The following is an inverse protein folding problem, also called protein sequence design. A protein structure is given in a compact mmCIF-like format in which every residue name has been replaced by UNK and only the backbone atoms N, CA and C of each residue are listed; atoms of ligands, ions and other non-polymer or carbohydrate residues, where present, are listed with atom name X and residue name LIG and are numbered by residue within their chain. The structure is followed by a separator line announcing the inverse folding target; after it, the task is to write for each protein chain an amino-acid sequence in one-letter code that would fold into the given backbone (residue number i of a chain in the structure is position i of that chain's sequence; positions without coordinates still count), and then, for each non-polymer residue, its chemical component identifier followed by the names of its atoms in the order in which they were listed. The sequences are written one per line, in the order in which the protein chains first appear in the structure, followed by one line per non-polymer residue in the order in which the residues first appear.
data_IF_740329617091
#
_entry.id   IF_740329617091
#
_cell.length_a   1.000
_cell.length_b   1.000
_cell.length_c   1.000
_cell.angle_alpha   90.00
_cell.angle_beta   90.00
_cell.angle_gamma   90.00
#
_symmetry.space_group_name_H-M   'P 1'
#
loop_
_entity.id
_entity.type
_entity.pdbx_description
1 polymer ?
#
# COMPACT_ATOMS: atom_id res chain seq x y z
N UNK A 1 4.38 -16.04 2.23
CA UNK A 1 5.03 -17.15 2.77
C UNK A 1 4.26 -17.90 2.44
N UNK A 2 2.77 -18.48 2.66
CA UNK A 2 1.80 -19.32 3.17
C UNK A 2 1.80 -19.83 1.44
N UNK A 3 1.43 -18.94 0.40
CA UNK A 3 1.75 -19.36 -1.16
C UNK A 3 2.94 -19.98 -1.33
N UNK A 4 3.91 -19.17 -1.16
CA UNK A 4 5.12 -20.09 -1.67
C UNK A 4 5.36 -21.55 -0.64
N UNK A 5 5.37 -21.40 0.71
CA UNK A 5 6.03 -22.82 1.26
C UNK A 5 4.86 -23.56 1.71
N UNK A 6 3.19 -23.50 1.46
CA UNK A 6 2.53 -24.43 2.19
C UNK A 6 2.01 -24.02 3.66
N UNK A 7 3.01 -22.82 4.14
CA UNK A 7 3.24 -23.28 5.67
C UNK A 7 1.03 -22.94 6.78
N UNK A 8 1.63 -23.98 7.06
CA UNK A 8 0.35 -24.71 7.87
C UNK A 8 0.51 -24.08 9.36
N UNK A 9 -1.13 -24.40 10.24
CA UNK A 9 -0.62 -23.15 11.29
C UNK A 9 -1.47 -21.86 11.42
N UNK A 10 -1.74 -21.63 10.20
CA UNK A 10 -2.43 -20.24 10.03
C UNK A 10 -3.89 -20.70 9.70
N UNK A 11 -4.45 -19.91 10.66
CA UNK A 11 -6.16 -20.54 11.11
C UNK A 11 -6.52 -18.92 10.40
N UNK A 12 -6.68 -17.91 10.22
CA UNK A 12 -7.25 -16.97 8.96
C UNK A 12 -6.33 -15.81 9.23
N UNK A 13 -6.61 -14.85 8.25
CA UNK A 13 -5.77 -13.47 7.89
C UNK A 13 -6.67 -12.28 7.74
N UNK A 14 -5.87 -11.26 8.27
CA UNK A 14 -7.13 -9.90 8.14
C UNK A 14 -5.64 -9.11 7.13
N UNK A 15 -6.15 -9.02 5.67
CA UNK A 15 -5.29 -8.54 4.75
C UNK A 15 -5.45 -6.62 4.61
N UNK A 16 -4.94 -5.87 4.83
CA UNK A 16 -5.20 -4.49 5.08
C UNK A 16 -4.70 -3.93 3.68
N UNK A 17 -5.54 -3.34 3.13
CA UNK A 17 -5.19 -2.29 1.95
C UNK A 17 -3.88 -2.63 0.67
N UNK A 18 -3.98 -4.19 0.95
CA UNK A 18 -2.92 -5.24 -0.16
C UNK A 18 -3.57 -6.60 -0.63
N UNK A 19 -3.24 -6.91 -1.41
CA UNK A 19 -3.63 -8.31 -2.44
C UNK A 19 -2.75 -8.55 -3.29
N UNK A 20 -3.35 -9.53 -3.67
CA UNK A 20 -2.60 -10.37 -4.80
C UNK A 20 -2.26 -9.63 -6.08
N UNK A 21 -4.00 -9.35 -6.29
CA UNK A 21 -3.99 -8.14 -7.89
C UNK A 21 -3.37 -7.05 -6.96
N UNK A 22 -3.02 -6.16 -7.89
CA UNK A 22 -2.29 -5.09 -7.49
C UNK A 22 -2.55 -4.05 -8.93
N UNK A 23 -3.58 -2.99 -8.46
CA UNK A 23 -3.85 -2.43 -9.18
C UNK A 23 -3.72 -0.72 -8.77
N UNK A 24 -2.58 0.10 -9.76
CA UNK A 24 -2.23 1.29 -8.98
C UNK A 24 -3.50 2.39 -9.55
N UNK A 25 -3.22 3.71 -8.37
CA UNK A 25 -3.61 4.82 -9.00
C UNK A 25 -2.96 5.23 -10.33
N UNK A 26 -3.73 6.71 -10.74
CA UNK A 26 -2.86 7.25 -12.04
C UNK A 26 -1.68 7.18 -12.23
N UNK A 27 -1.49 8.27 -11.00
CA UNK A 27 0.28 8.45 -10.66
C UNK A 27 1.13 7.58 -10.37
N UNK A 28 0.24 6.17 -9.86
CA UNK A 28 1.76 5.21 -9.57
C UNK A 28 1.69 4.37 -10.66
N UNK A 29 0.77 4.53 -11.77
CA UNK A 29 0.73 3.56 -13.21
C UNK A 29 1.65 4.76 -13.99
N UNK A 30 1.88 6.20 -13.88
CA UNK A 30 2.65 6.92 -14.96
C UNK A 30 4.00 6.80 -14.75
N UNK A 31 4.59 6.58 -12.78
CA UNK A 31 5.86 6.64 -12.20
C UNK A 31 6.42 5.21 -12.69
N UNK A 32 5.65 4.53 -12.26
CA UNK A 32 5.82 2.64 -12.82
C UNK A 32 5.66 2.11 -14.06
N UNK A 33 5.05 3.03 -15.28
CA UNK A 33 4.96 3.29 -16.50
C UNK A 33 6.75 3.51 -17.63
N UNK A 34 6.90 5.08 -16.69
CA UNK A 34 7.91 5.75 -17.30
C UNK A 34 9.36 4.88 -16.76
N UNK A 35 9.50 3.97 -15.70
CA UNK A 35 10.12 3.27 -15.34
C UNK A 35 11.26 4.24 -14.28
N UNK A 36 10.43 4.81 -13.80
CA UNK A 36 11.04 6.43 -12.91
C UNK A 36 11.72 5.55 -11.85
N UNK A 37 11.65 4.37 -11.10
CA UNK A 37 12.78 3.68 -10.12
C UNK A 37 13.80 3.39 -10.81
N UNK A 38 13.83 2.64 -12.52
CA UNK A 38 15.52 2.27 -12.84
C UNK A 38 15.90 3.41 -12.78
N UNK A 39 14.80 4.63 -13.47
CA UNK A 39 16.21 5.63 -14.24
C UNK A 39 16.72 6.37 -13.17
N UNK A 40 15.82 6.52 -11.72
CA UNK A 40 16.77 7.10 -10.79
C UNK A 40 17.90 6.21 -10.16
N UNK A 41 17.99 5.35 -10.23
CA UNK A 41 19.09 4.03 -9.53
C UNK A 41 20.21 3.99 -10.87
N UNK A 42 19.78 4.31 -12.12
CA UNK A 42 20.86 4.47 -13.06
C UNK A 42 21.50 5.61 -12.83
N UNK A 43 21.21 7.05 -12.21
CA UNK A 43 21.61 7.98 -11.84
C UNK A 43 22.66 7.97 -10.38
N UNK A 44 22.32 6.94 -10.12
CA UNK A 44 23.14 6.49 -8.72
C UNK A 44 22.66 7.21 -7.70
N UNK A 45 21.40 7.01 -7.72
CA UNK A 45 19.73 7.12 -6.35
C UNK A 45 19.63 6.00 -6.19
N UNK A 46 20.06 5.64 -5.06
CA UNK A 46 20.41 4.08 -4.56
C UNK A 46 18.98 3.95 -3.57
N UNK A 47 18.70 5.06 -2.89
CA UNK A 47 17.63 5.69 -1.82
C UNK A 47 17.10 6.74 -1.83
N UNK A 48 15.45 6.92 -1.77
CA UNK A 48 15.41 7.95 -1.46
C UNK A 48 14.77 8.38 0.33
N UNK A 49 14.73 9.12 1.09
CA UNK A 49 14.70 9.77 2.19
C UNK A 49 13.55 10.52 2.62
N UNK A 50 12.34 10.15 2.86
CA UNK A 50 11.38 11.23 3.33
C UNK A 50 11.81 11.81 4.36
N UNK A 51 12.81 11.38 5.38
CA UNK A 51 13.48 12.67 6.00
C UNK A 51 13.93 13.91 6.10
N UNK A 52 13.95 14.77 6.24
CA UNK A 52 14.20 16.41 6.02
C UNK A 52 14.62 17.33 7.03
N UNK A 53 15.98 17.67 7.75
CA UNK A 53 16.10 18.31 9.19
C UNK A 53 16.31 19.85 8.30
N UNK A 54 16.55 21.04 9.31
CA UNK A 54 16.63 22.14 8.81
C UNK A 54 18.02 22.63 9.01
N UNK A 55 18.87 21.26 8.82
CA UNK A 55 20.50 21.35 8.39
C UNK A 55 20.51 20.59 7.41
N UNK A 56 19.65 19.91 6.34
CA UNK A 56 20.00 19.78 5.35
C UNK A 56 20.84 20.39 4.16
N UNK A 57 21.76 19.79 3.64
CA UNK A 57 22.59 19.74 2.48
C UNK A 57 22.01 20.57 1.76
N UNK A 58 23.09 21.24 0.85
CA UNK A 58 21.97 22.20 -0.93
C UNK A 58 22.18 20.92 -1.67
N UNK A 59 22.14 19.96 -1.94
CA UNK A 59 21.62 18.51 -2.83
C UNK A 59 19.86 18.63 -1.95
N UNK A 60 19.92 18.30 -0.80
CA UNK A 60 18.43 18.21 0.02
C UNK A 60 17.26 19.19 -0.08
N UNK A 61 17.78 20.80 -0.15
CA UNK A 61 17.53 22.08 -0.76
C UNK A 61 17.31 21.87 -1.82
N UNK A 62 18.16 21.50 -2.92
CA UNK A 62 17.63 21.14 -4.40
C UNK A 62 16.45 20.57 -4.50
N UNK A 63 16.73 19.02 -3.96
CA UNK A 63 15.63 18.52 -3.76
C UNK A 63 14.14 18.58 -3.15
N UNK A 64 14.35 19.59 -2.04
CA UNK A 64 12.61 19.97 -1.81
C UNK A 64 11.96 21.21 -2.60
N UNK A 65 13.33 21.82 -3.29
CA UNK A 65 12.87 22.62 -4.30
C UNK A 65 12.13 21.98 -5.34
N UNK A 66 13.20 20.62 -6.40
CA UNK A 66 12.16 20.00 -7.40
C UNK A 66 11.20 19.59 -6.83
N UNK A 67 10.72 19.31 -5.85
CA UNK A 67 9.34 18.33 -5.23
C UNK A 67 8.22 19.78 -5.08
N UNK A 68 8.33 20.81 -5.29
CA UNK A 68 7.66 22.05 -5.44
C UNK A 68 6.78 21.59 -6.66
N UNK A 69 7.41 21.40 -7.60
CA UNK A 69 6.91 21.52 -9.23
C UNK A 69 6.28 19.81 -9.43
N UNK A 70 6.07 18.88 -8.28
CA UNK A 70 5.95 17.72 -8.10
C UNK A 70 4.18 18.19 -8.23
N UNK A 71 2.96 17.75 -9.23
CA UNK A 71 1.83 17.63 -8.80
C UNK A 71 1.20 16.96 -7.80
N UNK A 72 1.23 17.60 -6.74
CA UNK A 72 0.66 16.81 -5.54
C UNK A 72 -0.35 18.11 -4.91
N UNK A 73 -1.69 17.08 -5.00
CA UNK A 73 -2.79 17.80 -3.97
C UNK A 73 -2.24 19.03 -2.91
N UNK A 74 -3.10 20.39 -3.29
CA UNK A 74 -2.29 21.29 -2.26
C UNK A 74 -2.96 21.87 -1.23
N UNK A 75 -3.15 20.94 0.04
CA UNK A 75 -3.61 21.10 1.23
C UNK A 75 -2.68 21.30 2.28
N UNK A 76 -2.77 22.24 3.56
CA UNK A 76 -2.12 23.31 4.26
C UNK A 76 -0.80 22.11 4.71
N UNK A 77 -0.96 20.85 4.53
CA UNK A 77 0.42 19.93 4.81
C UNK A 77 0.94 19.37 3.45
N UNK A 78 0.60 20.03 2.61
CA UNK A 78 1.39 19.68 1.42
C UNK A 78 2.09 20.46 1.11
N UNK A 79 2.52 21.51 1.57
CA UNK A 79 3.26 22.74 2.21
C UNK A 79 4.43 21.95 2.99
N UNK A 80 4.83 20.98 3.63
CA UNK A 80 5.44 20.23 4.54
C UNK A 80 6.68 19.46 3.42
N UNK A 81 7.94 20.04 3.60
CA UNK A 81 8.66 19.55 2.98
C UNK A 81 8.92 18.14 3.34
N UNK A 82 8.62 17.06 4.28
CA UNK A 82 8.24 15.50 4.93
C UNK A 82 7.82 14.90 3.21
N UNK A 83 5.83 16.05 3.84
CA UNK A 83 4.92 15.45 3.02
C UNK A 83 4.78 15.45 1.92
N UNK A 84 5.62 16.49 1.07
CA UNK A 84 5.87 16.42 -0.61
C UNK A 84 6.72 14.85 -0.86
N UNK A 85 7.93 14.74 0.24
CA UNK A 85 9.07 13.26 -0.27
C UNK A 85 8.00 12.22 -0.10
N UNK A 86 7.17 12.07 0.63
CA UNK A 86 5.85 11.39 1.28
C UNK A 86 5.64 10.74 -0.02
N UNK A 87 4.42 11.65 -0.15
CA UNK A 87 3.56 12.00 -1.81
C UNK A 87 4.38 11.67 -2.70
N UNK A 88 6.18 12.47 -3.22
CA UNK A 88 6.59 11.83 -4.08
C UNK A 88 6.89 10.23 -4.27
N UNK A 89 7.21 9.45 -3.08
CA UNK A 89 7.93 8.32 -2.89
C UNK A 89 6.58 7.50 -2.89
N UNK A 90 5.76 7.49 -2.46
CA UNK A 90 4.67 6.72 -2.25
C UNK A 90 3.36 6.95 -2.93
N UNK A 91 3.41 8.16 -3.25
CA UNK A 91 1.79 8.43 -3.38
C UNK A 91 1.11 9.48 -2.36
N UNK A 92 -0.63 9.39 -2.59
CA UNK A 92 -1.60 9.40 -1.89
C UNK A 92 -1.73 8.33 -0.62
N UNK A 93 -0.64 8.59 0.59
CA UNK A 93 -1.14 7.46 1.39
C UNK A 93 -2.26 7.33 2.77
N UNK A 94 -2.57 9.00 2.61
CA UNK A 94 -3.63 9.12 3.65
C UNK A 94 -4.96 10.60 3.33
N UNK A 95 -6.11 10.36 3.72
CA UNK A 95 -7.17 11.20 3.72
C UNK A 95 -6.28 12.04 5.12
N UNK A 96 -6.40 13.62 4.62
CA UNK A 96 -6.13 14.70 5.84
C UNK A 96 -7.19 14.47 6.86
N UNK A 97 -8.26 14.67 6.94
CA UNK A 97 -9.42 14.77 7.50
C UNK A 97 -9.59 13.49 8.81
N UNK A 98 -8.77 11.80 8.37
CA UNK A 98 -8.57 10.99 8.69
C UNK A 98 -7.37 11.09 9.95
N UNK A 99 -6.99 12.02 9.81
CA UNK A 99 -5.45 11.98 10.99
C UNK A 99 -5.76 13.13 12.05
N UNK A 100 -5.20 13.16 13.18
CA UNK A 100 -5.16 14.03 14.18
C UNK A 100 -3.67 14.76 13.87
N UNK A 101 -4.08 16.10 14.79
CA UNK A 101 -2.29 17.08 14.37
C UNK A 101 -1.20 16.31 14.97
N UNK A 102 -1.69 15.30 15.96
CA UNK A 102 -0.50 14.73 16.81
C UNK A 102 0.52 13.76 15.58
N UNK A 103 -0.68 12.77 14.69
CA UNK A 103 -0.13 12.05 13.79
C UNK A 103 0.69 12.62 12.74
N UNK A 104 0.24 14.05 11.95
CA UNK A 104 0.89 14.40 11.23
C UNK A 104 1.95 15.29 11.71
N UNK A 105 1.96 15.56 12.71
CA UNK A 105 3.65 15.85 13.38
C UNK A 105 4.20 14.99 13.49
N UNK A 106 4.04 13.71 14.06
CA UNK A 106 4.69 12.49 13.94
C UNK A 106 5.50 12.29 12.87
N UNK A 107 4.92 12.16 11.25
CA UNK A 107 4.80 11.92 9.90
C UNK A 107 6.26 11.35 9.61
N UNK A 108 7.53 12.90 10.26
CA UNK A 108 8.96 12.25 10.04
C UNK A 108 9.78 12.06 10.83
N UNK A 109 8.73 10.63 12.07
CA UNK A 109 9.43 10.25 12.35
C UNK A 109 9.18 8.44 11.81
N UNK A 110 7.73 8.84 11.23
CA UNK A 110 6.97 7.26 10.51
C UNK A 110 7.61 6.96 9.69
N UNK A 111 8.66 7.71 8.67
CA UNK A 111 8.62 7.44 7.12
C UNK A 111 10.12 7.94 7.42
N UNK A 112 11.27 6.81 6.62
CA UNK A 112 12.27 7.20 6.49
C UNK A 112 13.03 6.96 5.61
N UNK A 113 14.51 6.19 5.16
CA UNK A 113 15.22 5.50 4.20
C UNK A 113 14.54 4.44 3.22
N UNK A 114 14.01 4.78 1.99
CA UNK A 114 13.77 3.53 1.27
C UNK A 114 14.38 3.31 0.21
N UNK A 115 14.83 1.88 0.24
CA UNK A 115 15.74 2.03 -1.02
C UNK A 115 15.39 1.31 -2.81
N UNK A 116 16.06 1.46 -3.54
CA UNK A 116 15.23 1.71 -4.98
C UNK A 116 15.19 0.22 -5.15
N UNK A 117 15.24 -0.66 -4.98
CA UNK A 117 15.30 -2.94 -5.03
C UNK A 117 13.99 -2.18 -4.50
N UNK A 118 13.21 -1.65 -3.70
CA UNK A 118 11.77 -2.00 -3.18
C UNK A 118 11.21 -1.22 -4.13
N UNK A 119 11.61 0.27 -4.55
CA UNK A 119 10.66 0.54 -5.63
C UNK A 119 10.73 0.07 -6.95
N UNK A 120 11.62 -0.39 -7.45
CA UNK A 120 11.75 -1.21 -8.55
C UNK A 120 10.69 -2.29 -8.68
N UNK A 121 10.50 -3.30 -7.68
CA UNK A 121 9.91 -4.56 -7.10
C UNK A 121 8.44 -3.90 -6.86
N UNK A 122 7.79 -2.75 -6.67
CA UNK A 122 6.42 -2.32 -6.34
C UNK A 122 6.13 -2.04 -7.71
N UNK A 123 7.28 -1.74 -8.38
CA UNK A 123 7.01 -1.27 -10.20
C UNK A 123 6.59 -1.82 -10.85
N UNK A 124 7.32 -2.98 -10.62
CA UNK A 124 7.28 -4.50 -11.48
C UNK A 124 5.85 -4.90 -11.01
N UNK A 125 5.61 -4.70 -9.43
CA UNK A 125 4.33 -5.53 -9.40
C UNK A 125 2.68 -4.83 -9.98
N UNK A 126 3.25 -3.18 -9.82
CA UNK A 126 2.19 -2.54 -10.52
C UNK A 126 2.21 -2.41 -11.83
N UNK A 127 2.94 -2.87 -12.82
CA UNK A 127 2.71 -2.80 -14.04
C UNK A 127 2.48 -4.63 -14.38
N UNK A 128 2.65 -5.68 -13.73
CA UNK A 128 2.23 -6.63 -14.04
C UNK A 128 0.91 -6.70 -13.58
N UNK A 129 0.20 -5.80 -12.55
CA UNK A 129 -1.15 -5.63 -11.90
C UNK A 129 -1.19 -7.20 -10.74
N UNK A 130 -0.64 -7.79 -10.52
CA UNK A 130 -0.31 -8.60 -9.29
C UNK A 130 1.13 -8.83 -9.13
N UNK A 131 0.74 -9.97 -7.88
CA UNK A 131 2.44 -9.87 -6.88
C UNK A 131 2.85 -10.82 -8.29
N UNK A 132 4.45 -10.19 -8.56
CA UNK A 132 5.36 -11.21 -9.00
C UNK A 132 6.58 -11.28 -7.89
N UNK A 133 8.06 -12.08 -8.51
CA UNK A 133 8.80 -12.10 -7.62
C UNK A 133 9.63 -10.91 -8.30
N UNK A 134 10.69 -10.75 -7.43
CA UNK A 134 11.81 -9.47 -7.79
C UNK A 134 12.62 -9.96 -9.08
N UNK A 135 12.72 -10.82 -9.51
CA UNK A 135 12.97 -11.00 -11.27
C UNK A 135 12.01 -10.90 -11.70
N UNK A 136 10.53 -10.71 -11.36
CA UNK A 136 9.41 -10.69 -12.38
C UNK A 136 8.50 -12.39 -12.39
N UNK A 137 9.51 -13.24 -11.84
CA UNK A 137 8.95 -14.66 -12.03
C UNK A 137 7.48 -14.50 -11.33
N UNK A 138 6.24 -15.46 -11.95
CA UNK A 138 4.83 -15.84 -11.67
C UNK A 138 4.99 -17.13 -10.69
N UNK A 139 4.86 -16.49 -9.59
CA UNK A 139 5.26 -17.80 -8.13
C UNK A 139 4.30 -17.51 -7.28
N UNK A 140 3.11 -16.61 -7.34
CA UNK A 140 1.85 -16.33 -6.30
C UNK A 140 0.45 -16.84 -6.71
N UNK A 141 0.48 -16.30 -7.84
CA UNK A 141 -1.03 -16.33 -8.77
C UNK A 141 -1.00 -18.20 -9.07
N UNK A 142 -0.29 -18.75 -9.71
CA UNK A 142 -0.22 -20.42 -9.58
C UNK A 142 -0.56 -21.04 -8.11
N UNK A 143 -0.65 -20.61 -6.94
CA UNK A 143 -0.71 -21.29 -5.38
C UNK A 143 -1.37 -20.40 -4.98
N UNK A 144 -2.75 -19.63 -5.46
CA UNK A 144 -3.97 -19.33 -5.24
C UNK A 144 -4.96 -20.38 -3.73
N UNK A 145 -4.53 -21.76 -4.37
CA UNK A 145 -5.07 -22.79 -3.48
C UNK A 145 -4.78 -22.91 -2.56
N UNK A 146 -3.35 -22.27 -2.03
CA UNK A 146 -2.76 -22.39 -0.75
C UNK A 146 -3.77 -21.94 0.26
N UNK A 147 -4.22 -20.51 -0.18
CA UNK A 147 -4.99 -20.02 0.49
C UNK A 147 -6.50 -19.94 1.01
N UNK A 148 -6.70 -21.38 0.95
CA UNK A 148 -8.09 -22.22 1.49
C UNK A 148 -8.02 -21.93 2.71
N UNK A 149 -7.98 -20.74 3.35
CA UNK A 149 -8.60 -20.67 4.59
C UNK A 149 -9.37 -18.77 4.87
N UNK A 150 -10.03 -18.75 5.80
CA UNK A 150 -10.98 -17.38 6.00
C UNK A 150 -9.64 -16.12 5.70
N UNK A 151 -9.96 -15.20 5.29
CA UNK A 151 -9.43 -14.15 5.01
C UNK A 151 -10.45 -12.86 4.67
N UNK A 152 -10.05 -11.94 5.58
CA UNK A 152 -10.85 -10.72 5.70
C UNK A 152 -9.83 -9.60 5.02
N UNK A 153 -10.89 -9.04 3.98
CA UNK A 153 -10.05 -7.98 2.92
C UNK A 153 -10.64 -6.78 3.54
N UNK A 154 -9.81 -5.44 4.43
CA UNK A 154 -9.55 -4.57 4.70
C UNK A 154 -9.66 -2.84 3.43
N UNK A 155 -10.05 -2.32 2.96
CA UNK A 155 -9.79 -1.43 2.02
C UNK A 155 -10.45 0.06 1.91
N UNK A 156 -9.39 1.12 2.49
CA UNK A 156 -10.00 2.42 2.08
C UNK A 156 -10.49 2.43 0.95
N UNK A 157 -11.73 3.05 0.77
CA UNK A 157 -12.44 3.68 -0.79
C UNK A 157 -11.67 4.45 -1.39
N UNK A 158 -10.74 5.63 -1.11
CA UNK A 158 -10.37 6.66 -1.35
C UNK A 158 -8.92 6.21 -1.67
N UNK A 159 -8.52 4.99 -1.38
CA UNK A 159 -6.99 4.67 -1.59
C UNK A 159 -6.66 4.27 -3.15
N UNK A 160 -5.54 5.32 -3.23
CA UNK A 160 -5.04 5.90 -4.60
C UNK A 160 -3.66 4.81 -5.18
N UNK A 161 -3.18 4.65 -3.83
CA UNK A 161 -2.05 4.15 -4.04
C UNK A 161 -2.22 2.39 -4.54
N UNK A 162 -2.94 2.12 -4.11
CA UNK A 162 -3.63 0.57 -4.48
C UNK A 162 -5.22 0.64 -4.82
N UNK A 163 -5.80 0.86 -5.80
CA UNK A 163 -7.18 1.12 -5.68
C UNK A 163 -8.01 -0.23 -5.40
N UNK A 164 -9.25 0.33 -4.93
CA UNK A 164 -10.30 -0.82 -3.88
C UNK A 164 -10.62 -2.04 -5.21
N UNK A 165 -10.70 -2.14 -6.14
CA UNK A 165 -10.64 -3.20 -7.23
C UNK A 165 -9.35 -3.87 -7.02
N UNK A 166 -8.39 -3.60 -6.32
CA UNK A 166 -7.65 -4.87 -6.10
C UNK A 166 -7.67 -5.99 -5.13
N UNK A 167 -8.41 -5.62 -3.94
CA UNK A 167 -8.73 -6.64 -3.33
C UNK A 167 -10.02 -7.38 -3.69
N UNK A 168 -11.03 -6.74 -4.74
CA UNK A 168 -12.52 -6.72 -5.46
C UNK A 168 -11.84 -8.02 -6.26
N UNK A 169 -10.67 -8.16 -7.24
CA UNK A 169 -9.97 -9.01 -7.77
C UNK A 169 -9.60 -10.23 -7.54
N UNK A 170 -8.91 -9.82 -6.49
CA UNK A 170 -8.15 -11.01 -5.53
C UNK A 170 -9.13 -11.73 -4.52
N UNK A 171 -10.36 -10.69 -4.24
CA UNK A 171 -11.26 -11.85 -3.47
C UNK A 171 -12.23 -12.79 -4.58
N UNK A 172 -12.37 -12.41 -5.48
CA UNK A 172 -12.83 -12.94 -6.72
C UNK A 172 -12.06 -14.59 -7.00
N UNK A 173 -10.87 -14.29 -7.45
CA UNK A 173 -9.92 -15.11 -7.70
C UNK A 173 -10.15 -16.32 -6.28
N UNK A 174 -9.56 -15.82 -4.82
CA UNK A 174 -9.83 -16.74 -4.27
C UNK A 174 -10.54 -17.54 -3.88
N UNK A 175 -11.86 -16.83 -3.98
CA UNK A 175 -13.17 -17.41 -4.72
C UNK A 175 -13.49 -18.49 -5.41
N UNK A 176 -12.85 -18.29 -6.44
CA UNK A 176 -12.60 -19.22 -7.70
C UNK A 176 -12.30 -20.62 -7.70
N UNK A 177 -11.45 -20.26 -6.74
CA UNK A 177 -9.79 -21.23 -6.29
C UNK A 177 -10.13 -22.48 -5.15
N UNK A 178 -11.36 -21.55 -4.17
CA UNK A 178 -10.92 -22.15 -2.67
C UNK A 178 -12.53 -22.38 -2.39
N UNK A 179 -13.84 -21.45 -2.98
CA UNK A 179 -14.95 -21.88 -2.44
C UNK A 179 -16.01 -21.39 -3.62
N UNK A 180 -15.92 -21.65 -4.76
CA UNK A 180 -16.77 -21.68 -6.24
C UNK A 180 -18.02 -21.48 -5.77
N UNK A 181 -18.76 -22.11 -5.30
CA UNK A 181 -20.07 -22.52 -4.73
C UNK A 181 -20.49 -21.55 -3.21
N UNK A 182 -19.32 -20.45 -2.52
CA UNK A 182 -19.65 -19.92 -1.61
C UNK A 182 -19.87 -20.66 -0.34
N UNK A 183 -19.89 -21.80 -0.34
CA UNK A 183 -20.82 -22.52 0.67
C UNK A 183 -19.71 -22.40 2.22
N UNK A 184 -18.51 -22.24 1.97
CA UNK A 184 -17.52 -22.31 3.37
C UNK A 184 -17.54 -20.78 4.11
N UNK A 185 -17.85 -19.48 3.24
CA UNK A 185 -17.67 -18.61 3.17
C UNK A 185 -16.21 -17.87 3.70
N UNK A 186 -14.95 -18.44 3.02
CA UNK A 186 -13.96 -18.16 3.26
C UNK A 186 -13.34 -16.63 3.15
N UNK A 187 -14.11 -15.93 2.46
CA UNK A 187 -13.46 -14.50 1.83
C UNK A 187 -14.39 -13.53 2.30
N UNK A 188 -14.34 -12.52 2.82
CA UNK A 188 -14.88 -11.24 3.04
C UNK A 188 -14.25 -10.07 2.89
N UNK A 189 -14.64 -8.88 2.18
CA UNK A 189 -14.27 -7.46 2.15
C UNK A 189 -15.22 -6.47 2.62
N UNK A 190 -14.02 -5.48 2.81
CA UNK A 190 -15.17 -4.39 3.57
C UNK A 190 -14.22 -2.96 2.61
N UNK A 191 -15.08 -2.41 2.02
CA UNK A 191 -14.24 -0.92 1.76
C UNK A 191 -14.72 -0.10 2.94
N UNK A 192 -13.56 0.40 3.71
CA UNK A 192 -13.78 2.02 4.06
C UNK A 192 -14.27 3.15 3.65
N UNK A 193 -15.84 3.57 3.59
CA UNK A 193 -16.10 5.15 3.16
C UNK A 193 -14.64 6.07 3.61
N UNK A 194 -14.77 7.00 3.15
CA UNK A 194 -13.63 8.17 3.22
C UNK A 194 -12.09 7.62 3.78
N UNK A 195 -11.88 6.91 3.88
CA UNK A 195 -10.49 6.34 4.25
C UNK A 195 -9.41 5.84 2.87
N UNK A 196 -8.34 6.44 2.93
CA UNK A 196 -7.11 6.27 1.82
C UNK A 196 -6.45 4.64 2.18
N UNK A 197 -4.87 4.92 2.42
CA UNK A 197 -4.15 3.70 2.46
C UNK A 197 -3.67 3.48 3.93
N UNK A 198 -3.42 4.15 4.86
CA UNK A 198 -2.21 4.21 5.92
C UNK A 198 -3.68 4.62 7.07
N UNK A 199 -4.70 5.63 6.94
CA UNK A 199 -5.49 5.70 7.82
C UNK A 199 -6.00 5.03 8.18
N UNK A 200 -6.76 4.12 7.07
CA UNK A 200 -7.38 2.99 7.84
C UNK A 200 -6.48 2.23 9.31
N UNK A 201 -5.25 2.52 9.29
CA UNK A 201 -4.77 1.95 10.23
C UNK A 201 -4.43 2.92 11.63
N UNK A 202 -3.98 4.42 11.15
CA UNK A 202 -3.60 5.43 11.80
C UNK A 202 -5.33 6.25 12.03
N UNK A 203 -5.47 6.33 11.51
CA UNK A 203 -6.93 7.35 11.29
C UNK A 203 -7.45 7.08 12.62
N UNK A 204 -7.44 8.64 13.21
CA UNK A 204 -8.44 9.32 14.46
C UNK A 204 -9.23 8.42 14.73
N UNK A 205 -10.91 8.02 13.67
CA UNK A 205 -11.61 7.35 14.05
C UNK A 205 -11.37 5.72 13.62
N UNK A 206 -10.12 4.91 13.57
CA UNK A 206 -10.15 3.73 12.72
C UNK A 206 -10.58 2.75 13.69
N UNK A 207 -10.42 3.03 14.58
CA UNK A 207 -10.78 2.20 16.12
C UNK A 207 -12.28 2.20 16.36
N UNK A 208 -12.68 3.00 15.13
CA UNK A 208 -14.47 3.05 15.43
C UNK A 208 -14.88 2.24 13.84
N UNK A 209 -14.21 2.63 12.95
CA UNK A 209 -14.92 2.33 11.94
C UNK A 209 -14.12 1.54 11.00
N UNK A 210 -12.90 0.87 11.59
CA UNK A 210 -12.55 -0.22 10.83
C UNK A 210 -12.36 -1.73 12.10
N UNK A 211 -11.35 -0.94 13.03
CA UNK A 211 -11.05 -2.22 13.55
C UNK A 211 -11.72 -3.28 14.27
N UNK A 212 -13.35 -2.95 14.22
CA UNK A 212 -14.27 -3.82 14.60
C UNK A 212 -14.35 -4.81 13.43
N UNK A 213 -14.38 -4.50 12.20
CA UNK A 213 -14.55 -5.67 11.46
C UNK A 213 -13.08 -6.75 11.31
N UNK A 214 -11.64 -6.07 11.92
CA UNK A 214 -10.81 -7.12 12.10
C UNK A 214 -11.10 -7.64 13.64
N UNK A 215 -11.75 -7.30 14.67
CA UNK A 215 -11.60 -8.01 15.73
C UNK A 215 -12.60 -8.90 15.12
N UNK A 216 -13.61 -9.09 14.63
CA UNK A 216 -14.72 -9.55 14.68
C UNK A 216 -14.54 -11.18 13.59
N UNK A 217 -13.52 -10.71 12.82
CA UNK A 217 -12.69 -11.93 11.98
C UNK A 217 -12.15 -12.64 12.84
N UNK A 218 -11.12 -12.26 13.58
CA UNK A 218 -10.38 -12.97 14.60
C UNK A 218 -10.99 -13.69 15.56
N UNK A 219 -12.08 -13.31 16.26
CA UNK A 219 -12.71 -13.62 17.45
C UNK A 219 -13.64 -15.07 16.55
N UNK A 220 -14.36 -14.97 15.58
CA UNK A 220 -14.99 -15.57 14.57
C UNK A 220 -13.97 -16.90 14.20
N UNK A 221 -12.79 -16.86 14.36
CA UNK A 221 -11.81 -17.64 13.79
C UNK A 221 -10.11 -18.18 14.73
N UNK A 222 -11.14 -17.32 16.40
CA UNK A 222 -10.03 -18.40 17.22
C UNK A 222 -10.34 -19.50 17.49
#
# INVERSE_FOLDING_TARGET
MSMLSGLKGIRSIVSSQIAVHCTGGIMTKLKTGLRFPELLDKMGIHSLDAYTDRKAGWLDRLYNQALRLYPAPLDEYAASPVDRRIKFMYGVLYELDQLNTATLDAMHEMFGIACMDSFKHIARIARAGHLVAADGAEIYLPHLDRLALPITFIHGEKNDTFLPVSTQHTLEALTAANDPDGSKGLYKRHEIPGYGHIDCIFGKNAVHDVFPHILTHLEANA
#
